data_IF_593748294926
#
_entry.id   IF_593748294926
#
_cell.length_a   1.000
_cell.length_b   1.000
_cell.length_c   1.000
_cell.angle_alpha   90.00
_cell.angle_beta   90.00
_cell.angle_gamma   90.00
#
_symmetry.space_group_name_H-M   'P 1'
#
loop_
_entity.id
_entity.type
_entity.pdbx_description
1 polymer ?
#
# COMPACT_ATOMS: atom_id res chain seq x y z
N UNK A 1 15.57 -21.50 35.43
CA UNK A 1 15.03 -19.94 35.65
C UNK A 1 13.01 -20.73 35.53
N UNK A 2 13.34 -18.79 36.27
CA UNK A 2 11.81 -19.49 37.27
C UNK A 2 11.18 -19.63 35.79
N UNK A 3 10.52 -20.37 35.74
CA UNK A 3 9.67 -21.13 34.30
C UNK A 3 8.12 -21.17 34.83
N UNK A 4 6.94 -20.33 34.32
CA UNK A 4 5.72 -20.81 34.83
C UNK A 4 5.45 -21.76 34.03
N UNK A 5 5.04 -23.15 34.52
CA UNK A 5 4.60 -23.89 34.00
C UNK A 5 2.90 -24.27 33.90
N UNK A 6 2.58 -23.45 34.64
CA UNK A 6 0.87 -23.07 34.52
C UNK A 6 -0.24 -23.89 35.98
N UNK A 7 1.09 -23.58 36.55
CA UNK A 7 0.84 -23.84 38.03
C UNK A 7 1.23 -22.92 38.81
N UNK A 8 0.38 -22.14 40.11
CA UNK A 8 1.54 -21.07 40.99
C UNK A 8 2.29 -22.37 41.74
N UNK A 9 3.27 -22.02 42.26
CA UNK A 9 3.72 -22.62 42.94
C UNK A 9 4.67 -21.50 44.18
N UNK A 10 4.18 -20.46 44.64
CA UNK A 10 4.32 -19.78 45.61
C UNK A 10 6.04 -19.32 45.60
N UNK A 11 6.19 -19.44 44.32
CA UNK A 11 7.62 -18.67 44.20
C UNK A 11 6.99 -17.50 44.20
N UNK A 12 8.43 -16.18 44.51
CA UNK A 12 8.61 -15.06 44.65
C UNK A 12 8.51 -14.43 43.13
N UNK A 13 8.93 -14.91 42.13
CA UNK A 13 9.07 -15.19 40.38
C UNK A 13 8.99 -15.65 39.55
N UNK A 14 7.67 -15.65 38.90
CA UNK A 14 7.36 -16.83 37.46
C UNK A 14 7.39 -15.78 36.54
N UNK A 15 8.14 -16.61 35.59
CA UNK A 15 8.00 -16.14 34.14
C UNK A 15 7.26 -16.84 32.85
N UNK A 16 6.26 -16.36 32.36
CA UNK A 16 5.70 -16.97 31.50
C UNK A 16 6.25 -16.74 30.08
N UNK A 17 6.54 -17.62 29.45
CA UNK A 17 6.87 -17.64 28.13
C UNK A 17 6.16 -17.86 26.92
N UNK A 18 6.02 -17.01 26.34
CA UNK A 18 4.82 -17.35 25.05
C UNK A 18 5.63 -17.03 23.55
N UNK A 19 5.27 -18.00 23.02
CA UNK A 19 6.16 -18.60 21.97
C UNK A 19 5.54 -19.64 20.99
N UNK A 20 5.54 -19.19 19.92
CA UNK A 20 5.52 -19.94 18.41
C UNK A 20 5.70 -21.63 18.41
N UNK A 21 4.86 -22.61 17.91
CA UNK A 21 5.13 -23.59 17.45
C UNK A 21 6.32 -23.71 17.44
N UNK A 22 7.78 -24.77 17.62
CA UNK A 22 8.80 -24.64 16.96
C UNK A 22 9.66 -25.36 17.32
N UNK A 23 10.52 -26.79 16.47
CA UNK A 23 11.66 -27.62 16.44
C UNK A 23 12.44 -26.96 17.53
N UNK A 24 12.85 -25.26 18.10
CA UNK A 24 13.78 -24.64 18.31
C UNK A 24 13.67 -24.82 20.11
N UNK A 25 14.73 -25.34 20.77
CA UNK A 25 14.40 -25.71 22.14
C UNK A 25 14.22 -24.36 22.68
N UNK A 26 14.97 -23.32 22.76
CA UNK A 26 14.68 -21.84 23.38
C UNK A 26 13.80 -20.93 22.83
N UNK A 27 14.07 -20.13 21.04
CA UNK A 27 13.43 -19.22 20.68
C UNK A 27 12.81 -20.15 19.49
N UNK A 28 12.11 -19.33 18.87
CA UNK A 28 11.30 -19.79 17.66
C UNK A 28 11.64 -18.47 16.75
N UNK A 29 11.61 -19.33 15.49
CA UNK A 29 12.91 -18.20 14.42
C UNK A 29 12.00 -16.66 13.64
N UNK A 30 12.33 -15.93 14.14
CA UNK A 30 11.56 -14.45 13.45
C UNK A 30 10.98 -14.73 12.47
N UNK A 31 9.70 -14.47 12.36
CA UNK A 31 8.94 -14.17 11.07
C UNK A 31 9.72 -13.29 9.86
N UNK A 32 9.94 -12.11 10.09
CA UNK A 32 10.81 -11.30 9.92
C UNK A 32 12.15 -11.23 9.14
N UNK A 33 12.89 -12.65 9.17
CA UNK A 33 14.22 -13.43 8.79
C UNK A 33 14.41 -13.39 7.63
N UNK A 34 13.38 -13.80 6.74
CA UNK A 34 13.50 -13.25 5.17
C UNK A 34 14.25 -12.18 4.89
N UNK A 35 13.19 -11.22 5.36
CA UNK A 35 13.54 -9.58 5.35
C UNK A 35 14.81 -9.05 5.52
N UNK A 36 15.36 -9.28 6.47
CA UNK A 36 16.84 -8.88 7.24
C UNK A 36 17.71 -8.61 6.09
N UNK A 37 18.07 -8.72 4.88
CA UNK A 37 18.74 -9.08 3.60
C UNK A 37 18.24 -8.15 2.97
N UNK A 38 16.72 -7.69 2.76
CA UNK A 38 16.48 -6.59 2.02
C UNK A 38 15.91 -4.99 2.70
N UNK A 39 16.37 -5.46 4.02
CA UNK A 39 16.08 -4.32 4.88
C UNK A 39 17.52 -3.92 4.97
N UNK A 40 18.30 -4.63 4.71
CA UNK A 40 19.89 -4.20 4.52
C UNK A 40 20.22 -3.22 3.85
N UNK A 41 19.39 -3.92 2.58
CA UNK A 41 19.88 -3.21 1.19
C UNK A 41 19.20 -1.86 1.35
N UNK A 42 17.90 -1.88 1.37
CA UNK A 42 17.18 -0.15 1.42
C UNK A 42 17.83 0.49 2.19
N UNK A 43 18.15 0.08 3.58
CA UNK A 43 18.57 1.15 4.31
C UNK A 43 20.36 1.39 4.09
N UNK A 44 21.16 0.38 3.02
CA UNK A 44 22.21 0.84 2.74
C UNK A 44 22.01 1.47 1.25
N UNK A 45 20.90 1.54 0.73
CA UNK A 45 20.58 2.50 -0.45
C UNK A 45 20.20 4.08 0.45
N UNK A 46 19.41 4.01 1.07
CA UNK A 46 19.35 5.08 1.56
C UNK A 46 20.30 5.97 2.00
N UNK A 47 21.45 5.19 2.39
CA UNK A 47 22.61 5.85 3.88
C UNK A 47 23.55 6.69 1.90
N UNK A 48 23.35 5.69 1.12
CA UNK A 48 24.15 5.87 -0.12
C UNK A 48 23.69 7.38 -1.02
N UNK A 49 22.25 7.29 -1.00
CA UNK A 49 21.53 8.26 -1.44
C UNK A 49 21.78 9.82 -0.20
N UNK A 50 21.96 9.69 0.98
CA UNK A 50 21.90 10.68 1.97
C UNK A 50 23.53 11.22 1.50
N UNK A 51 24.23 10.21 1.42
CA UNK A 51 25.56 10.66 1.59
C UNK A 51 25.75 11.66 0.21
N UNK A 52 25.16 10.80 -0.87
CA UNK A 52 25.28 11.93 -2.22
C UNK A 52 24.87 13.09 -2.41
N UNK A 53 23.89 12.92 -2.01
CA UNK A 53 22.82 14.46 -1.20
C UNK A 53 23.94 15.11 -0.76
N UNK A 54 24.31 15.16 0.30
CA UNK A 54 25.65 15.59 1.41
C UNK A 54 26.49 16.37 0.08
N UNK A 55 27.37 14.73 -0.57
CA UNK A 55 28.52 15.54 -1.22
C UNK A 55 28.18 15.75 -2.19
N UNK A 56 26.89 16.15 -2.87
CA UNK A 56 26.30 16.98 -4.17
C UNK A 56 25.95 18.69 -3.81
N UNK A 57 25.93 18.19 -2.20
CA UNK A 57 25.84 19.93 -1.31
C UNK A 57 27.11 20.57 -1.88
N UNK A 58 28.24 19.40 -1.18
CA UNK A 58 29.41 20.28 -1.14
C UNK A 58 30.29 20.49 -2.15
N UNK A 59 30.84 21.83 -2.27
CA UNK A 59 31.53 22.22 -3.27
C UNK A 59 33.47 21.38 -3.43
N UNK A 60 33.67 20.96 -3.90
CA UNK A 60 35.07 20.36 -3.95
C UNK A 60 36.05 21.48 -4.73
N UNK A 61 36.93 22.61 -3.94
CA UNK A 61 37.92 23.13 -4.54
C UNK A 61 39.13 22.82 -4.51
N UNK A 62 39.94 22.50 -5.58
CA UNK A 62 41.43 21.64 -5.58
C UNK A 62 41.96 23.10 -5.80
N UNK A 63 42.94 23.13 -5.42
CA UNK A 63 44.12 24.29 -4.90
C UNK A 63 45.47 23.32 -5.23
N UNK A 64 46.18 24.21 -6.13
CA UNK A 64 46.91 23.24 -6.85
C UNK A 64 48.36 24.77 -6.98
N UNK A 65 49.22 24.22 -6.03
CA UNK A 65 50.43 25.03 -5.42
C UNK A 65 51.65 24.21 -6.85
N UNK A 66 51.47 25.02 -7.41
CA UNK A 66 53.08 24.71 -8.64
C UNK A 66 54.46 25.34 -8.18
N UNK A 67 55.07 24.38 -8.45
CA UNK A 67 56.54 24.92 -7.75
C UNK A 67 57.00 24.64 -6.16
N UNK A 68 55.68 24.23 -5.50
CA UNK A 68 55.86 23.76 -4.00
C UNK A 68 56.47 22.70 -3.28
N UNK A 69 58.05 23.27 -2.92
CA UNK A 69 58.55 21.62 -2.73
C UNK A 69 58.04 21.40 -1.02
N UNK A 70 57.77 20.66 -0.69
CA UNK A 70 56.73 20.04 0.41
C UNK A 70 57.62 20.09 1.90
N UNK A 71 58.98 20.04 1.63
CA UNK A 71 59.81 20.26 2.86
C UNK A 71 59.56 21.57 4.07
N UNK A 72 58.98 22.60 3.61
CA UNK A 72 58.53 23.59 4.08
C UNK A 72 57.78 23.93 5.05
N UNK A 73 57.67 23.84 6.03
CA UNK A 73 56.71 23.92 7.27
C UNK A 73 56.17 24.97 7.19
N UNK A 74 56.74 26.08 6.55
CA UNK A 74 55.79 27.43 6.11
C UNK A 74 54.96 27.32 5.62
N UNK A 75 55.38 26.41 4.39
CA UNK A 75 54.00 26.23 2.95
C UNK A 75 53.13 25.53 3.60
N UNK A 76 53.29 24.24 4.20
CA UNK A 76 52.01 23.51 5.06
C UNK A 76 51.08 24.27 5.83
N UNK A 77 51.75 24.78 6.78
CA UNK A 77 50.94 26.07 7.69
C UNK A 77 50.58 27.40 6.48
N UNK A 78 50.81 27.76 5.43
CA UNK A 78 50.10 28.42 4.79
C UNK A 78 48.86 27.75 3.68
N UNK A 79 49.25 26.65 3.61
CA UNK A 79 48.22 25.83 2.35
C UNK A 79 47.07 25.75 3.18
N UNK A 80 47.41 25.14 5.08
CA UNK A 80 45.95 25.04 6.13
C UNK A 80 45.53 26.41 6.16
N UNK A 81 46.45 27.48 6.46
CA UNK A 81 45.39 28.71 6.77
C UNK A 81 44.29 28.85 5.06
N UNK A 82 44.79 28.45 3.94
CA UNK A 82 44.51 29.35 2.85
C UNK A 82 43.08 28.15 2.81
N UNK A 83 43.28 26.68 3.02
CA UNK A 83 42.20 26.14 3.03
C UNK A 83 41.29 26.18 4.45
N UNK A 84 41.79 26.75 5.49
CA UNK A 84 40.33 26.81 6.14
C UNK A 84 40.14 28.39 6.25
N UNK A 85 40.41 29.53 5.31
CA UNK A 85 39.56 30.45 4.56
C UNK A 85 38.66 30.04 3.97
N UNK A 86 39.06 28.94 2.74
CA UNK A 86 38.32 28.66 1.82
C UNK A 86 37.08 27.55 2.25
N UNK A 87 37.10 26.65 3.24
CA UNK A 87 36.12 26.05 3.57
C UNK A 87 35.05 26.93 4.37
N UNK A 88 35.23 27.85 5.28
CA UNK A 88 34.69 28.48 5.81
C UNK A 88 34.08 28.16 7.21
N UNK A 89 33.11 28.30 8.18
CA UNK A 89 32.59 28.18 9.36
C UNK A 89 32.06 27.01 9.86
N UNK A 90 31.48 26.26 8.28
CA UNK A 90 30.81 25.37 8.25
C UNK A 90 31.53 24.20 7.55
N UNK A 91 31.55 22.85 7.57
CA UNK A 91 32.09 21.95 6.33
C UNK A 91 31.55 21.80 5.35
N UNK A 92 31.20 23.02 4.91
CA UNK A 92 30.33 23.23 3.32
C UNK A 92 31.01 22.56 2.06
N UNK A 93 32.60 22.64 2.24
CA UNK A 93 33.19 22.90 1.33
C UNK A 93 34.90 21.41 1.12
N UNK A 94 34.56 20.52 0.41
CA UNK A 94 35.71 20.09 0.52
C UNK A 94 36.89 20.78 -0.15
N UNK A 95 38.23 20.75 0.15
CA UNK A 95 39.38 21.90 -0.12
C UNK A 95 40.31 20.85 -0.01
N UNK A 96 40.64 20.32 -1.51
CA UNK A 96 42.11 19.42 -1.87
C UNK A 96 43.32 20.56 -1.86
N UNK A 97 44.45 20.02 -1.25
CA UNK A 97 45.17 21.04 -1.79
C UNK A 97 46.29 19.80 -2.08
N UNK A 98 47.12 20.27 -3.33
CA UNK A 98 47.94 19.92 -4.09
C UNK A 98 48.95 20.63 -4.49
N UNK A 99 50.50 19.82 -4.13
CA UNK A 99 51.31 20.63 -4.38
C UNK A 99 52.27 19.50 -5.84
N UNK A 100 52.85 20.73 -6.74
CA UNK A 100 53.22 19.92 -8.02
C UNK A 100 54.22 20.65 -8.07
N UNK A 101 55.13 19.98 -9.10
CA UNK A 101 56.78 20.63 -9.70
C UNK A 101 56.41 21.45 -10.65
N UNK A 102 54.97 21.49 -11.29
CA UNK A 102 54.90 22.04 -12.76
C UNK A 102 53.68 22.24 -13.33
N UNK A 103 53.13 23.52 -13.71
CA UNK A 103 51.49 23.84 -14.25
C UNK A 103 50.97 22.28 -14.97
N UNK A 104 51.75 21.57 -15.40
CA UNK A 104 51.83 20.42 -16.63
C UNK A 104 51.13 19.12 -15.71
N UNK A 105 51.33 19.42 -14.21
CA UNK A 105 52.11 18.31 -13.20
C UNK A 105 50.60 18.56 -11.65
N UNK A 106 49.51 19.43 -12.53
CA UNK A 106 48.56 19.47 -11.79
C UNK A 106 47.15 18.70 -11.75
N UNK A 107 47.03 18.38 -10.25
CA UNK A 107 46.15 17.26 -9.52
C UNK A 107 44.70 18.10 -10.20
N UNK A 108 44.15 17.23 -11.03
CA UNK A 108 42.46 17.45 -11.83
C UNK A 108 42.07 16.10 -11.30
N UNK A 109 40.68 16.56 -11.02
CA UNK A 109 39.61 15.22 -10.39
C UNK A 109 38.84 14.73 -11.37
N UNK A 110 38.84 13.95 -12.14
CA UNK A 110 38.19 13.13 -13.11
C UNK A 110 37.23 12.31 -12.13
N UNK A 111 35.73 12.65 -12.79
CA UNK A 111 34.85 11.91 -12.72
C UNK A 111 34.29 10.88 -13.17
N UNK A 112 34.51 9.69 -12.49
CA UNK A 112 34.47 8.12 -13.31
C UNK A 112 33.02 8.32 -12.90
N UNK A 113 31.58 8.45 -13.81
CA UNK A 113 30.87 8.02 -13.65
C UNK A 113 30.03 6.84 -13.79
N UNK A 114 29.93 6.12 -12.97
CA UNK A 114 29.27 4.29 -13.25
C UNK A 114 28.47 4.51 -14.07
N UNK A 115 28.56 3.39 -15.36
CA UNK A 115 26.66 3.88 -16.21
C UNK A 115 25.84 2.93 -15.50
N UNK A 116 24.84 3.79 -15.72
CA UNK A 116 23.59 3.22 -15.28
C UNK A 116 22.91 3.06 -13.33
N UNK A 117 23.78 3.89 -12.57
CA UNK A 117 23.47 3.80 -11.07
C UNK A 117 22.21 4.35 -11.06
N UNK A 118 21.59 4.76 -11.58
CA UNK A 118 20.17 5.33 -11.04
C UNK A 118 19.37 4.28 -11.53
N UNK A 119 18.93 3.38 -12.25
CA UNK A 119 18.65 2.60 -12.91
C UNK A 119 18.28 1.46 -11.77
N UNK A 120 19.82 0.81 -11.56
CA UNK A 120 19.80 -0.01 -10.52
C UNK A 120 19.54 0.28 -9.13
N UNK A 121 19.55 1.57 -8.52
CA UNK A 121 19.04 1.97 -7.35
C UNK A 121 17.64 1.83 -7.14
N UNK A 122 16.87 2.42 -8.35
CA UNK A 122 15.71 2.07 -8.77
C UNK A 122 15.10 0.69 -8.53
N UNK A 123 15.91 -0.21 -9.25
CA UNK A 123 15.33 -1.75 -9.16
C UNK A 123 15.56 -2.44 -7.87
N UNK A 124 17.04 -2.05 -7.29
CA UNK A 124 16.71 -2.63 -5.56
C UNK A 124 16.20 -1.68 -4.80
N UNK A 125 15.48 -0.70 -5.04
CA UNK A 125 14.26 -0.28 -4.04
C UNK A 125 13.05 -1.19 -4.40
N UNK A 126 12.92 -1.19 -5.60
CA UNK A 126 11.31 -1.75 -6.09
C UNK A 126 11.32 -3.09 -5.38
N UNK A 127 12.85 -3.46 -5.76
CA UNK A 127 12.78 -5.25 -5.39
C UNK A 127 12.69 -5.47 -3.52
N UNK A 128 13.82 -4.80 -2.99
CA UNK A 128 13.57 -4.42 -1.68
C UNK A 128 11.86 -3.98 -1.23
N UNK A 129 11.42 -3.18 -1.07
CA UNK A 129 10.36 -2.91 -0.71
C UNK A 129 9.00 -4.42 -1.36
N UNK A 130 9.09 -4.76 -2.31
CA UNK A 130 8.24 -6.03 -2.73
C UNK A 130 9.06 -7.12 -1.99
N UNK A 131 9.89 -7.57 -1.74
CA UNK A 131 10.14 -8.95 -0.92
C UNK A 131 10.27 -8.62 0.70
N UNK A 132 10.30 -7.06 1.43
CA UNK A 132 9.94 -6.86 2.41
C UNK A 132 8.29 -7.06 3.45
N UNK A 133 7.46 -7.10 2.35
CA UNK A 133 6.24 -6.80 2.48
C UNK A 133 5.79 -8.48 2.26
N UNK A 134 6.55 -9.28 0.87
CA UNK A 134 6.46 -11.06 1.21
C UNK A 134 6.83 -11.31 2.62
N UNK A 135 8.33 -11.14 3.12
CA UNK A 135 8.90 -11.88 4.01
C UNK A 135 7.83 -11.15 5.51
N UNK A 136 7.04 -10.50 5.38
CA UNK A 136 5.59 -10.19 6.68
C UNK A 136 4.32 -11.05 6.27
N UNK A 137 4.53 -11.56 4.89
CA UNK A 137 3.59 -12.14 4.47
C UNK A 137 1.81 -11.28 4.25
N UNK A 138 2.42 -10.64 4.00
CA UNK A 138 1.45 -8.96 4.18
C UNK A 138 0.92 -9.13 2.20
N UNK A 139 -0.29 -9.06 2.16
CA UNK A 139 -0.33 -8.68 0.76
C UNK A 139 0.26 -7.40 0.35
N UNK A 140 0.61 -7.28 -1.18
CA UNK A 140 1.15 -6.18 -1.58
C UNK A 140 -0.03 -5.21 -1.76
N UNK A 141 -0.91 -5.30 -2.10
CA UNK A 141 -2.02 -4.24 -2.22
C UNK A 141 -2.80 -3.31 -0.77
N UNK A 142 -1.94 -3.82 0.12
CA UNK A 142 -2.54 -3.22 1.78
C UNK A 142 -1.23 -2.25 1.53
N UNK A 143 -0.14 -1.78 0.85
CA UNK A 143 1.00 -1.57 1.17
C UNK A 143 1.25 -0.25 -0.08
N UNK A 144 0.70 -0.80 -1.25
CA UNK A 144 1.08 0.37 -2.32
C UNK A 144 -0.26 0.82 -2.68
N UNK A 145 0.26 2.67 -2.47
CA UNK A 145 -1.20 3.20 -3.26
C UNK A 145 -1.38 2.97 -4.15
N UNK A 146 -1.91 2.52 -5.05
CA UNK A 146 -3.37 2.63 -6.01
C UNK A 146 -2.69 2.51 -7.38
N UNK A 147 -1.50 2.03 -7.76
CA UNK A 147 -0.41 2.55 -8.91
C UNK A 147 -0.88 1.57 -10.08
N UNK A 148 -2.30 0.65 -10.20
CA UNK A 148 -2.69 0.07 -11.05
C UNK A 148 -4.14 0.72 -11.31
N UNK A 149 -4.42 1.65 -12.13
CA UNK A 149 -5.77 2.02 -12.71
C UNK A 149 -6.60 1.12 -12.85
N UNK A 150 -7.55 0.70 -12.36
CA UNK A 150 -9.02 -0.32 -12.72
C UNK A 150 -9.43 0.18 -11.64
N UNK A 151 -11.26 0.44 -11.75
CA UNK A 151 -12.24 1.57 -10.90
C UNK A 151 -11.62 1.36 -9.39
N UNK A 152 -12.19 2.43 -8.76
CA UNK A 152 -12.16 2.49 -7.40
C UNK A 152 -13.31 1.57 -6.77
N UNK A 153 -14.17 0.73 -7.04
CA UNK A 153 -14.39 0.00 -6.54
C UNK A 153 -13.56 -1.85 -6.03
N UNK A 154 -13.06 -2.00 -7.34
CA UNK A 154 -12.49 -2.95 -8.13
C UNK A 154 -10.86 -3.00 -6.91
N UNK A 155 -10.68 -1.78 -6.39
CA UNK A 155 -9.62 -1.83 -6.03
C UNK A 155 -9.82 -2.25 -4.21
N UNK A 156 -11.21 -1.35 -3.90
CA UNK A 156 -11.75 -1.66 -2.59
C UNK A 156 -12.28 -3.58 -2.23
N UNK A 157 -12.69 -3.99 -3.15
CA UNK A 157 -13.40 -5.15 -2.66
C UNK A 157 -11.78 -6.19 -2.84
N UNK A 158 -11.08 -5.93 -3.45
CA UNK A 158 -9.30 -6.36 -3.23
C UNK A 158 -8.41 -6.06 -2.19
N UNK A 159 -8.76 -5.05 -2.07
CA UNK A 159 -8.22 -4.68 -0.38
C UNK A 159 -9.22 -5.59 0.18
N UNK A 160 -10.19 -5.53 0.54
CA UNK A 160 -11.58 -5.92 1.17
C UNK A 160 -11.14 -8.00 2.08
N UNK A 161 -10.49 -8.18 0.55
CA UNK A 161 -10.35 -9.16 0.27
C UNK A 161 -9.14 -9.80 1.16
N UNK A 162 -8.06 -8.74 0.71
CA UNK A 162 -6.65 -9.35 1.01
C UNK A 162 -6.53 -8.84 2.29
N UNK A 163 -7.36 -8.13 2.99
CA UNK A 163 -7.35 -7.96 4.44
C UNK A 163 -7.86 -9.07 5.22
N UNK A 164 -9.07 -9.51 5.08
CA UNK A 164 -9.60 -10.75 5.55
C UNK A 164 -8.35 -12.04 5.38
N UNK A 165 -7.72 -12.69 4.07
CA UNK A 165 -7.24 -13.29 3.88
C UNK A 165 -5.45 -12.88 4.75
N UNK A 166 -5.26 -12.14 5.18
CA UNK A 166 -4.15 -11.49 5.93
C UNK A 166 -4.46 -11.91 7.49
N UNK A 167 -5.94 -11.88 7.65
CA UNK A 167 -5.98 -12.11 9.38
C UNK A 167 -6.58 -13.45 9.29
N UNK A 168 -6.88 -13.98 8.66
CA UNK A 168 -7.30 -15.21 8.76
C UNK A 168 -5.47 -16.19 8.85
N UNK A 169 -4.89 -16.05 7.57
CA UNK A 169 -3.68 -16.31 7.43
C UNK A 169 -2.31 -16.33 8.55
N UNK A 170 -2.84 -14.86 9.05
CA UNK A 170 -1.16 -14.35 9.52
C UNK A 170 -1.54 -13.62 10.81
N UNK A 171 -2.56 -12.69 11.02
CA UNK A 171 -3.02 -12.29 12.45
C UNK A 171 -4.02 -13.23 13.41
N UNK A 172 -4.92 -13.96 13.17
CA UNK A 172 -5.69 -14.70 13.61
C UNK A 172 -4.76 -16.43 14.52
N UNK A 173 -3.92 -16.40 13.49
CA UNK A 173 -2.78 -17.67 14.40
C UNK A 173 -1.71 -16.80 15.46
N UNK A 174 -1.40 -15.83 14.81
CA UNK A 174 -0.58 -15.17 15.91
C UNK A 174 -1.60 -14.73 17.41
N UNK A 175 -2.63 -14.39 17.00
CA UNK A 175 -3.84 -14.17 18.04
C UNK A 175 -4.23 -15.64 19.15
N UNK A 176 -4.06 -16.49 18.43
CA UNK A 176 -4.55 -17.83 18.99
C UNK A 176 -2.87 -17.96 19.59
N UNK A 177 -1.56 -17.68 19.45
CA UNK A 177 -0.41 -17.97 20.03
C UNK A 177 -0.74 -17.27 21.57
N UNK A 178 -0.95 -15.84 21.15
CA UNK A 178 -1.01 -15.35 22.41
C UNK A 178 -2.12 -15.51 23.60
N UNK A 179 -3.25 -15.62 23.51
CA UNK A 179 -4.25 -16.35 23.61
C UNK A 179 -3.83 -17.62 24.83
N UNK A 180 -3.80 -18.41 23.90
CA UNK A 180 -2.99 -19.55 24.53
C UNK A 180 -1.87 -19.68 25.48
N UNK A 181 -0.69 -18.81 25.21
CA UNK A 181 -0.10 -18.53 26.23
C UNK A 181 -0.86 -17.59 27.77
N UNK A 182 -1.87 -16.46 27.35
CA UNK A 182 -2.42 -15.61 28.58
C UNK A 182 -3.71 -16.26 29.43
N UNK A 183 -4.02 -17.32 28.76
CA UNK A 183 -4.83 -18.63 29.55
C UNK A 183 -4.13 -19.21 30.63
N UNK A 184 -2.95 -19.52 30.54
CA UNK A 184 -2.31 -20.60 31.17
C UNK A 184 -2.10 -20.21 32.55
N UNK A 185 -1.85 -18.53 32.75
CA UNK A 185 -2.03 -17.53 33.94
C UNK A 185 -3.93 -17.20 34.15
N UNK A 186 -4.58 -16.89 33.42
CA UNK A 186 -6.22 -16.08 33.82
C UNK A 186 -6.74 -17.46 34.83
N UNK A 187 -6.26 -18.92 33.53
CA UNK A 187 -7.03 -19.86 34.34
C UNK A 187 -6.52 -20.19 35.83
N UNK A 188 -5.46 -20.16 36.56
CA UNK A 188 -5.05 -20.14 37.75
C UNK A 188 -5.56 -19.31 38.31
N UNK A 189 -6.34 -18.15 37.82
CA UNK A 189 -7.01 -17.14 38.86
C UNK A 189 -8.23 -17.34 38.91
N UNK A 190 -9.06 -17.51 37.73
CA UNK A 190 -10.55 -18.27 37.21
C UNK A 190 -10.39 -18.85 36.37
N UNK A 191 -10.69 -20.54 35.74
CA UNK A 191 -11.28 -21.02 34.79
C UNK A 191 -12.33 -20.85 34.03
N UNK A 192 -13.05 -19.63 34.35
CA UNK A 192 -14.21 -19.01 33.90
C UNK A 192 -14.00 -17.92 32.82
N UNK A 193 -12.72 -17.53 33.17
CA UNK A 193 -12.33 -15.90 31.83
C UNK A 193 -11.91 -16.65 31.04
N UNK A 194 -12.89 -16.23 29.72
CA UNK A 194 -12.12 -16.45 28.30
C UNK A 194 -11.98 -15.54 27.57
N UNK A 195 -10.70 -15.27 27.11
CA UNK A 195 -9.75 -14.22 26.77
C UNK A 195 -10.34 -14.37 24.88
N UNK A 196 -10.83 -13.02 23.90
CA UNK A 196 -10.97 -12.89 22.75
C UNK A 196 -10.11 -11.60 22.63
N UNK A 197 -10.05 -11.60 20.95
CA UNK A 197 -9.48 -10.11 20.71
C UNK A 197 -10.56 -9.25 20.20
N UNK A 198 -10.74 -8.59 20.52
CA UNK A 198 -11.58 -7.09 19.81
C UNK A 198 -11.50 -6.94 18.46
N UNK A 199 -12.18 -6.89 17.51
CA UNK A 199 -11.54 -6.44 16.04
C UNK A 199 -12.14 -5.29 16.01
N UNK A 200 -11.52 -4.27 15.25
CA UNK A 200 -11.91 -2.97 14.89
C UNK A 200 -13.09 -3.10 14.85
N UNK A 201 -14.07 -1.46 14.24
CA UNK A 201 -15.48 -1.93 14.01
C UNK A 201 -15.49 -1.63 12.41
N UNK A 202 -14.42 -1.03 12.04
CA UNK A 202 -14.10 -1.12 10.38
C UNK A 202 -14.02 -2.53 9.81
N UNK A 203 -13.04 -3.38 10.73
CA UNK A 203 -12.87 -4.97 9.94
C UNK A 203 -14.49 -5.73 11.03
N UNK A 204 -15.21 -5.45 11.11
CA UNK A 204 -16.40 -6.56 11.53
C UNK A 204 -17.41 -5.70 10.91
N UNK A 205 -17.57 -5.06 9.87
CA UNK A 205 -17.89 -4.35 8.74
C UNK A 205 -17.29 -5.25 7.39
N UNK A 206 -16.42 -5.84 7.22
CA UNK A 206 -15.80 -7.04 5.98
C UNK A 206 -16.34 -7.64 6.69
N UNK A 207 -16.29 -8.45 7.36
CA UNK A 207 -16.87 -9.82 7.52
C UNK A 207 -18.26 -10.24 7.82
N UNK A 208 -18.87 -8.88 7.56
CA UNK A 208 -20.72 -9.29 7.58
C UNK A 208 -21.17 -9.33 6.35
N UNK A 209 -20.26 -8.75 5.53
CA UNK A 209 -20.86 -8.79 3.68
C UNK A 209 -21.09 -9.69 3.21
N UNK A 210 -20.28 -10.80 3.56
CA UNK A 210 -20.32 -12.16 2.84
C UNK A 210 -21.22 -13.20 3.53
N UNK A 211 -21.60 -12.86 4.79
CA UNK A 211 -22.61 -14.18 5.44
C UNK A 211 -23.98 -13.92 5.71
N UNK A 212 -24.35 -12.91 4.66
CA UNK A 212 -26.04 -12.99 4.53
C UNK A 212 -26.25 -13.61 3.27
N UNK A 213 -25.60 -14.65 2.84
CA UNK A 213 -25.97 -15.18 1.57
C UNK A 213 -26.00 -17.24 2.26
N UNK A 214 -26.27 -17.15 2.93
CA UNK A 214 -26.34 -18.50 3.51
C UNK A 214 -27.27 -19.05 5.55
N UNK A 215 -28.23 -18.25 5.46
CA UNK A 215 -29.17 -18.66 6.11
C UNK A 215 -30.30 -17.81 6.49
N UNK A 216 -31.41 -18.47 5.77
CA UNK A 216 -32.80 -18.07 6.47
C UNK A 216 -33.77 -18.84 5.20
N UNK A 217 -34.03 -19.98 5.22
CA UNK A 217 -35.18 -20.90 6.01
C UNK A 217 -35.99 -21.18 5.12
N UNK A 218 -35.85 -22.40 4.60
CA UNK A 218 -37.16 -22.75 3.82
C UNK A 218 -38.43 -23.31 5.35
N UNK A 219 -39.70 -22.36 4.51
CA UNK A 219 -41.07 -23.07 5.21
C UNK A 219 -41.99 -22.11 4.93
N UNK A 220 -42.83 -22.21 3.87
CA UNK A 220 -44.83 -21.94 4.00
C UNK A 220 -44.95 -22.44 2.93
N UNK A 221 -46.58 -22.74 2.37
CA UNK A 221 -46.89 -23.47 1.79
C UNK A 221 -48.33 -22.65 0.99
N UNK A 222 -48.60 -22.72 -0.32
CA UNK A 222 -49.90 -22.74 -0.68
C UNK A 222 -50.38 -21.43 -1.36
N UNK A 223 -51.20 -20.36 -2.23
CA UNK A 223 -50.95 -20.87 -3.57
C UNK A 223 -51.56 -19.51 -4.37
N UNK A 224 -51.96 -19.87 -5.54
CA UNK A 224 -51.84 -18.99 -6.77
C UNK A 224 -52.50 -17.56 -7.22
N UNK A 225 -52.60 -16.72 -7.21
CA UNK A 225 -53.30 -15.31 -8.03
C UNK A 225 -52.60 -14.52 -8.97
N UNK A 226 -53.08 -14.26 -10.02
CA UNK A 226 -52.51 -13.50 -11.04
C UNK A 226 -52.97 -11.99 -10.31
N UNK A 227 -51.91 -11.11 -10.45
CA UNK A 227 -52.38 -10.06 -11.13
C UNK A 227 -51.35 -8.36 -11.15
N UNK A 228 -51.27 -7.93 -11.82
CA UNK A 228 -50.46 -6.58 -12.39
C UNK A 228 -50.21 -5.78 -11.46
N UNK A 229 -48.77 -5.37 -10.33
CA UNK A 229 -48.19 -4.45 -10.25
C UNK A 229 -47.13 -5.00 -9.23
N UNK A 230 -45.89 -4.24 -10.19
CA UNK A 230 -44.62 -4.32 -9.41
C UNK A 230 -44.65 -3.31 -8.22
N UNK A 231 -44.03 -4.12 -7.05
CA UNK A 231 -44.09 -4.09 -5.66
C UNK A 231 -42.65 -3.34 -5.54
N UNK A 232 -43.08 -1.39 -5.64
CA UNK A 232 -41.77 -0.57 -5.06
C UNK A 232 -40.95 -1.69 -3.57
N UNK A 233 -39.72 -2.04 -3.66
CA UNK A 233 -39.08 -2.90 -2.74
C UNK A 233 -38.76 -1.36 -1.77
N UNK A 234 -39.42 -1.34 -0.38
CA UNK A 234 -38.95 -0.56 0.80
C UNK A 234 -37.44 -0.03 0.62
N UNK A 235 -37.22 0.97 -0.03
CA UNK A 235 -35.90 1.06 0.23
C UNK A 235 -34.96 1.61 1.57
N UNK A 236 -34.46 0.62 2.40
CA UNK A 236 -34.23 1.31 3.93
C UNK A 236 -33.37 2.66 3.74
N UNK A 237 -33.74 3.08 4.67
CA UNK A 237 -33.55 4.44 5.42
C UNK A 237 -31.78 5.06 5.27
N UNK A 238 -31.18 3.67 5.86
CA UNK A 238 -29.67 4.07 5.46
C UNK A 238 -29.30 3.77 4.08
N UNK A 239 -29.89 3.26 2.96
CA UNK A 239 -29.55 3.21 1.36
C UNK A 239 -29.96 4.87 0.99
N UNK A 240 -30.56 5.44 1.40
CA UNK A 240 -31.15 7.04 0.99
C UNK A 240 -30.55 7.83 1.43
N UNK A 241 -30.07 7.26 2.96
CA UNK A 241 -28.54 8.83 3.38
C UNK A 241 -27.26 8.10 2.46
N UNK A 242 -27.14 6.73 2.25
CA UNK A 242 -25.92 6.30 1.44
C UNK A 242 -25.57 7.40 0.05
N UNK A 243 -27.35 7.28 -0.41
CA UNK A 243 -27.03 7.76 -1.57
C UNK A 243 -27.15 9.12 -2.19
N UNK A 244 -27.77 10.18 -1.11
CA UNK A 244 -27.50 11.53 -0.88
C UNK A 244 -26.18 11.70 -0.03
N UNK A 245 -25.57 11.37 0.60
CA UNK A 245 -24.02 11.36 0.62
C UNK A 245 -23.36 11.15 -0.68
N UNK A 246 -23.36 10.01 -1.54
CA UNK A 246 -22.81 10.07 -2.89
C UNK A 246 -22.66 11.05 -4.25
N UNK A 247 -24.35 11.47 -4.28
CA UNK A 247 -24.52 12.93 -4.45
C UNK A 247 -24.41 13.75 -4.36
N UNK A 248 -24.01 14.42 -3.46
CA UNK A 248 -23.18 15.32 -2.56
C UNK A 248 -21.89 15.44 -2.68
N UNK A 249 -21.06 14.33 -3.27
CA UNK A 249 -19.05 14.65 -2.68
C UNK A 249 -19.18 14.72 -4.76
N UNK A 250 -17.89 15.28 -4.45
CA UNK A 250 -17.07 15.49 -5.52
C UNK A 250 -16.92 14.49 -6.24
N UNK A 251 -16.51 13.10 -6.00
CA UNK A 251 -16.70 11.85 -6.01
C UNK A 251 -17.97 11.34 -6.76
N UNK A 252 -18.86 11.61 -6.46
CA UNK A 252 -19.96 11.05 -6.88
C UNK A 252 -20.40 12.04 -8.45
N UNK A 253 -20.36 13.17 -8.29
CA UNK A 253 -20.55 14.46 -9.60
C UNK A 253 -19.75 13.81 -10.62
N UNK A 254 -18.34 13.17 -10.07
CA UNK A 254 -17.34 12.90 -11.26
C UNK A 254 -17.76 11.68 -11.47
N UNK A 255 -18.46 10.42 -10.84
CA UNK A 255 -19.00 9.27 -11.54
C UNK A 255 -20.47 9.31 -12.41
N UNK A 256 -21.20 10.55 -12.15
CA UNK A 256 -22.03 10.98 -13.23
C UNK A 256 -21.65 10.87 -14.40
N UNK A 257 -20.62 11.76 -14.75
CA UNK A 257 -20.35 13.04 -15.88
C UNK A 257 -19.43 11.50 -16.19
N UNK A 258 -18.94 10.57 -16.15
CA UNK A 258 -18.66 9.00 -16.63
C UNK A 258 -19.40 8.31 -16.88
N UNK A 259 -20.49 8.23 -16.19
CA UNK A 259 -21.82 7.24 -16.88
C UNK A 259 -21.87 7.98 -18.21
N UNK A 260 -22.25 9.15 -18.12
CA UNK A 260 -22.87 10.01 -19.16
C UNK A 260 -22.04 10.27 -20.40
N UNK A 261 -20.37 10.57 -20.29
CA UNK A 261 -19.51 10.05 -21.31
C UNK A 261 -19.49 8.78 -21.50
N UNK A 262 -19.60 7.79 -20.90
CA UNK A 262 -19.50 6.07 -21.22
C UNK A 262 -20.92 5.77 -22.19
N UNK A 263 -22.04 6.34 -21.55
CA UNK A 263 -23.45 6.48 -22.66
C UNK A 263 -23.17 7.44 -24.34
N UNK A 264 -22.20 8.16 -23.76
CA UNK A 264 -21.86 9.06 -25.37
C UNK A 264 -21.25 8.33 -26.02
N UNK A 265 -20.56 7.87 -25.83
CA UNK A 265 -18.99 6.84 -26.13
C UNK A 265 -20.05 5.11 -26.76
N UNK A 266 -20.71 5.14 -26.36
CA UNK A 266 -21.38 3.83 -26.57
C UNK A 266 -21.58 2.57 -26.15
N UNK A 267 -19.99 2.85 -24.82
CA UNK A 267 -19.77 1.98 -24.32
C UNK A 267 -20.84 1.26 -23.19
N UNK A 268 -21.57 1.88 -23.20
CA UNK A 268 -23.10 1.24 -22.08
C UNK A 268 -23.99 1.49 -22.71
N UNK A 269 -25.09 0.68 -22.34
CA UNK A 269 -26.04 1.02 -23.31
C UNK A 269 -27.20 1.66 -22.24
N UNK A 270 -28.43 2.73 -22.79
CA UNK A 270 -28.98 3.34 -22.73
C UNK A 270 -29.80 2.65 -21.40
N UNK A 271 -30.33 1.73 -21.16
CA UNK A 271 -30.89 0.87 -20.37
C UNK A 271 -30.32 0.73 -19.13
N UNK A 272 -29.03 0.54 -19.24
CA UNK A 272 -28.16 -0.04 -18.38
C UNK A 272 -27.24 1.05 -17.59
N UNK A 273 -27.61 2.25 -18.18
CA UNK A 273 -26.80 3.72 -17.92
C UNK A 273 -28.17 3.81 -16.80
N UNK A 274 -29.48 4.30 -17.44
CA UNK A 274 -30.71 4.07 -16.12
C UNK A 274 -30.77 3.29 -14.68
N UNK A 275 -30.34 1.70 -15.39
CA UNK A 275 -30.15 1.33 -14.30
C UNK A 275 -29.07 1.57 -13.29
N UNK A 276 -27.85 2.12 -13.90
CA UNK A 276 -26.91 2.24 -12.71
C UNK A 276 -27.33 3.73 -12.40
N UNK A 277 -27.85 4.31 -12.39
CA UNK A 277 -28.60 5.79 -12.14
C UNK A 277 -29.53 5.38 -10.94
N UNK A 278 -30.80 4.68 -11.44
CA UNK A 278 -31.52 4.11 -9.98
C UNK A 278 -30.84 3.58 -9.19
N UNK A 279 -29.94 2.32 -8.88
CA UNK A 279 -29.52 1.01 -8.55
C UNK A 279 -28.22 1.81 -7.34
N UNK A 280 -27.58 2.70 -8.16
CA UNK A 280 -26.27 3.22 -7.38
C UNK A 280 -26.67 4.61 -6.64
N UNK A 281 -26.94 5.50 -7.52
CA UNK A 281 -27.46 6.77 -7.13
C UNK A 281 -29.38 6.96 -6.53
N UNK A 282 -30.08 6.36 -6.65
CA UNK A 282 -31.22 6.25 -6.51
C UNK A 282 -32.07 7.07 -7.21
N UNK A 283 -31.56 7.78 -8.37
CA UNK A 283 -32.07 8.37 -9.30
C UNK A 283 -33.57 7.88 -10.25
N UNK A 284 -35.14 8.73 -9.83
CA UNK A 284 -35.94 8.01 -10.72
C UNK A 284 -35.51 7.74 -12.13
N UNK A 285 -36.50 7.15 -12.87
CA UNK A 285 -36.11 6.65 -14.46
C UNK A 285 -36.23 7.96 -14.90
N UNK A 286 -37.47 8.82 -14.44
CA UNK A 286 -37.33 10.28 -15.47
C UNK A 286 -35.91 11.11 -15.10
N UNK A 287 -35.08 11.20 -13.56
CA UNK A 287 -34.05 11.78 -13.50
C UNK A 287 -32.79 11.47 -13.89
N UNK A 288 -32.95 10.18 -14.18
CA UNK A 288 -31.79 9.18 -15.00
C UNK A 288 -32.14 9.94 -16.32
N UNK A 289 -33.19 9.69 -16.98
CA UNK A 289 -33.32 10.02 -18.71
C UNK A 289 -32.47 11.11 -18.68
N UNK A 290 -33.27 12.88 -17.89
CA UNK A 290 -32.67 13.82 -18.25
C UNK A 290 -31.14 14.24 -17.86
N UNK A 291 -30.60 12.88 -17.04
CA UNK A 291 -28.87 13.36 -16.83
C UNK A 291 -28.36 12.79 -18.19
N UNK A 292 -28.70 12.15 -18.79
CA UNK A 292 -27.85 11.12 -19.96
C UNK A 292 -28.40 11.80 -20.80
N UNK A 293 -29.63 12.83 -21.13
CA UNK A 293 -29.52 13.79 -22.16
C UNK A 293 -30.33 12.73 -23.27
N UNK A 294 -30.68 14.10 -24.39
CA UNK A 294 -31.63 13.04 -25.35
C UNK A 294 -31.18 12.16 -26.43
N UNK A 295 -31.13 10.87 -26.72
CA UNK A 295 -30.57 9.87 -27.26
C UNK A 295 -30.66 10.71 -28.68
N UNK A 296 -29.62 10.80 -29.30
CA UNK A 296 -29.41 10.22 -30.96
C UNK A 296 -29.56 9.17 -31.02
N UNK A 297 -31.18 8.69 -32.09
CA UNK A 297 -31.09 7.50 -32.60
C UNK A 297 -29.79 7.06 -33.20
N UNK A 298 -29.54 5.89 -32.92
CA UNK A 298 -28.67 5.01 -33.72
C UNK A 298 -29.18 4.84 -34.97
N UNK A 299 -28.02 5.26 -35.39
CA UNK A 299 -27.70 5.23 -37.50
C UNK A 299 -27.80 3.60 -37.18
N UNK A 300 -29.21 2.57 -37.98
CA UNK A 300 -28.83 1.39 -38.00
C UNK A 300 -28.20 1.30 -39.22
N UNK A 301 -26.92 0.49 -38.84
CA UNK A 301 -26.21 0.07 -40.30
C UNK A 301 -27.02 -1.60 -40.35
N UNK A 302 -28.33 -1.08 -41.02
CA UNK A 302 -29.25 -2.56 -41.97
C UNK A 302 -28.02 -2.48 -43.04
N UNK A 303 -27.51 -3.06 -43.26
CA UNK A 303 -26.66 -3.58 -44.27
C UNK A 303 -27.64 -4.65 -44.95
N UNK A 304 -28.97 -4.02 -45.59
CA UNK A 304 -29.09 -4.95 -46.57
C UNK A 304 -28.55 -5.92 -47.75
N UNK A 305 -28.76 -7.11 -47.09
CA UNK A 305 -28.09 -8.36 -47.75
C UNK A 305 -29.60 -8.75 -48.42
N UNK A 306 -29.16 -8.09 -50.29
CA UNK A 306 -30.05 -8.53 -50.85
C UNK A 306 -28.85 -8.55 -52.42
N UNK A 307 -28.27 -9.67 -52.43
CA UNK A 307 -27.89 -10.16 -53.86
C UNK A 307 -29.02 -11.44 -53.92
N UNK A 308 -29.82 -10.80 -55.35
CA UNK A 308 -30.44 -11.45 -56.16
C UNK A 308 -29.38 -11.91 -56.96
N UNK A 309 -29.51 -13.02 -57.37
CA UNK A 309 -28.84 -13.77 -58.05
C UNK A 309 -29.96 -14.01 -59.23
N UNK A 310 -29.96 -13.25 -60.85
CA UNK A 310 -30.89 -13.57 -61.60
C UNK A 310 -30.40 -14.63 -62.41
N UNK A 311 -30.63 -15.65 -62.62
CA UNK A 311 -30.73 -16.41 -63.63
C UNK A 311 -31.06 -15.95 -65.49
#
# INVERSE_FOLDING_TARGET
MPLFTGNYKDENLEILVVKRPTNKEYFPVPDYLAGVPWATVEGQLANAAKQHFINAMSVLTVINYNNGRVDDEVGILQAEKVRDKVVGTHNQSAVLVSFNEGAEEGTTVDQLSPPELNQQNVFYSEEAERKLIIAHSAPPILFAGSTGGNGFSSNADEIATATRGLFRRHINPMRTVIINGLDKIFNVIDSTIDLDFEDFKEETALENTNNSSKSKDLSLIDEPVETDSEPVKPVDEATKQAQAQLKGSVGGVQSLLEIQASYVAGATSYESAIAILDLIFGFSRVEAVRLLGDPKPAENNDTSNTTIQNG
#
